data_IF_536005024940
#
_entry.id   IF_536005024940
#
_cell.length_a   1.000
_cell.length_b   1.000
_cell.length_c   1.000
_cell.angle_alpha   90.00
_cell.angle_beta   90.00
_cell.angle_gamma   90.00
#
_symmetry.space_group_name_H-M   'P 1'
#
loop_
_entity.id
_entity.type
_entity.pdbx_description
1 polymer ?
#
# COMPACT_ATOMS: atom_id res chain seq x y z
N UNK A 1 46.87 -50.21 10.96
CA UNK A 1 45.48 -50.49 9.83
C UNK A 1 44.21 -49.71 10.18
N UNK A 2 44.14 -50.14 11.27
CA UNK A 2 42.60 -48.88 11.71
C UNK A 2 42.53 -47.93 11.80
N UNK A 3 43.77 -47.33 12.28
CA UNK A 3 43.95 -45.51 12.25
C UNK A 3 44.02 -44.68 11.04
N UNK A 4 44.50 -45.89 10.33
CA UNK A 4 45.03 -45.30 8.66
C UNK A 4 43.26 -45.31 8.62
N UNK A 5 42.80 -46.31 8.49
CA UNK A 5 41.62 -46.42 7.76
C UNK A 5 40.32 -45.15 8.53
N UNK A 6 40.33 -45.21 9.75
CA UNK A 6 39.36 -44.02 10.62
C UNK A 6 39.94 -42.93 9.64
N UNK A 7 41.17 -42.60 8.99
CA UNK A 7 41.78 -41.02 9.39
C UNK A 7 41.31 -40.97 7.53
N UNK A 8 41.11 -42.27 6.86
CA UNK A 8 40.74 -42.35 5.11
C UNK A 8 38.86 -41.80 5.55
N UNK A 9 38.75 -42.37 6.26
CA UNK A 9 36.65 -42.16 6.42
C UNK A 9 36.60 -40.86 7.09
N UNK A 10 37.35 -40.09 7.60
CA UNK A 10 37.28 -38.63 8.09
C UNK A 10 37.41 -38.12 6.88
N UNK A 11 38.83 -37.95 5.93
CA UNK A 11 39.34 -37.14 5.10
C UNK A 11 37.92 -37.30 3.60
N UNK A 12 37.62 -38.75 3.80
CA UNK A 12 36.27 -38.73 2.70
C UNK A 12 34.85 -38.04 3.04
N UNK A 13 34.39 -38.25 4.12
CA UNK A 13 33.86 -37.19 4.92
C UNK A 13 33.94 -35.91 4.75
N UNK A 14 35.11 -35.04 5.26
CA UNK A 14 35.75 -34.13 5.11
C UNK A 14 35.28 -33.54 3.60
N UNK A 15 35.65 -34.27 2.85
CA UNK A 15 35.62 -34.16 0.87
C UNK A 15 34.31 -34.37 0.60
N UNK A 16 33.22 -35.03 1.09
CA UNK A 16 31.70 -35.13 0.55
C UNK A 16 30.93 -33.86 1.40
N UNK A 17 31.44 -33.28 2.66
CA UNK A 17 30.80 -32.49 3.20
C UNK A 17 31.16 -31.10 2.88
N UNK A 18 32.43 -30.97 2.11
CA UNK A 18 33.07 -30.06 1.87
C UNK A 18 32.05 -29.25 0.13
N UNK A 19 32.51 -30.81 -0.59
CA UNK A 19 31.74 -30.64 -1.70
C UNK A 19 30.19 -30.57 -1.62
N UNK A 20 29.64 -31.00 -1.10
CA UNK A 20 27.85 -30.21 -0.69
C UNK A 20 27.84 -29.13 0.08
N UNK A 21 28.51 -28.49 0.67
CA UNK A 21 28.50 -26.73 0.94
C UNK A 21 28.59 -26.36 -0.60
N UNK A 22 27.65 -26.22 -0.88
CA UNK A 22 27.34 -25.13 -1.74
C UNK A 22 27.45 -23.81 -1.27
N UNK A 23 28.69 -23.41 -0.81
CA UNK A 23 28.92 -21.74 -1.01
C UNK A 23 27.79 -21.03 -1.62
N UNK A 24 26.85 -20.57 -0.51
CA UNK A 24 25.89 -19.51 -1.27
C UNK A 24 26.66 -18.08 -1.29
N UNK A 25 26.73 -18.18 -2.31
CA UNK A 25 27.64 -16.27 -2.75
C UNK A 25 26.61 -15.89 -2.39
N UNK A 26 26.45 -15.37 -1.31
CA UNK A 26 25.66 -13.51 -1.12
C UNK A 26 26.20 -12.58 -1.56
N UNK A 27 25.81 -11.92 -2.61
CA UNK A 27 26.38 -10.52 -3.30
C UNK A 27 25.20 -9.59 -2.56
N UNK A 28 25.45 -8.70 -2.03
CA UNK A 28 25.09 -7.55 -1.46
C UNK A 28 24.68 -6.36 -3.14
N UNK A 29 23.40 -6.23 -3.59
CA UNK A 29 22.64 -5.28 -3.98
C UNK A 29 22.19 -3.70 -3.24
N UNK A 30 22.61 -2.76 -3.47
CA UNK A 30 21.54 -1.53 -3.28
C UNK A 30 20.58 -1.55 -3.03
N UNK A 31 19.37 -1.80 -2.47
CA UNK A 31 18.26 -1.51 -2.54
C UNK A 31 17.19 0.09 -3.26
N UNK A 32 16.38 0.36 -4.03
CA UNK A 32 15.98 1.23 -4.42
C UNK A 32 16.23 2.60 -3.34
N UNK A 33 15.85 2.11 -1.72
CA UNK A 33 16.46 3.07 -0.69
C UNK A 33 17.39 3.66 -0.50
N UNK A 34 18.66 2.96 -0.91
CA UNK A 34 19.85 2.71 -0.27
C UNK A 34 19.93 4.11 -1.80
N UNK A 35 20.15 3.21 -3.12
CA UNK A 35 20.30 4.43 -3.90
C UNK A 35 19.84 6.22 -4.02
N UNK A 36 18.34 6.10 -3.63
CA UNK A 36 17.67 7.47 -3.59
C UNK A 36 18.42 8.44 -2.14
N UNK A 37 18.94 7.20 -1.25
CA UNK A 37 20.04 7.98 -0.02
C UNK A 37 21.27 8.49 -0.59
N UNK A 38 21.95 8.11 -1.60
CA UNK A 38 23.35 8.12 -2.09
C UNK A 38 23.34 9.11 -2.85
N UNK A 39 22.16 9.14 -3.48
CA UNK A 39 22.08 10.18 -4.74
C UNK A 39 21.35 11.60 -5.06
N UNK A 40 20.39 11.79 -3.41
CA UNK A 40 20.14 12.82 -3.30
C UNK A 40 18.40 12.68 -4.09
N UNK A 41 17.93 11.19 -4.39
CA UNK A 41 16.72 11.65 -4.84
C UNK A 41 15.43 11.27 -4.17
N UNK A 42 14.17 11.55 -4.25
CA UNK A 42 12.96 11.51 -4.19
C UNK A 42 12.73 10.53 -3.78
N UNK A 43 12.41 9.52 -2.54
CA UNK A 43 11.96 8.08 -2.35
C UNK A 43 10.45 8.51 -1.12
N UNK A 44 9.38 7.84 -2.15
CA UNK A 44 8.47 7.91 -1.81
C UNK A 44 8.17 5.92 -0.75
N UNK A 45 7.87 5.69 0.28
CA UNK A 45 7.80 4.68 1.15
C UNK A 45 6.10 4.91 1.37
N UNK A 46 5.21 3.76 0.68
CA UNK A 46 3.58 3.30 0.51
C UNK A 46 3.47 2.49 1.39
N UNK A 47 2.31 2.64 2.52
CA UNK A 47 1.10 1.50 2.81
C UNK A 47 2.26 0.72 4.01
N UNK A 48 3.19 2.20 4.58
CA UNK A 48 4.09 1.23 5.53
C UNK A 48 3.22 0.50 7.24
N UNK A 49 2.30 0.88 7.00
CA UNK A 49 1.12 0.32 8.36
C UNK A 49 1.01 -0.70 7.57
N UNK A 50 1.18 -1.42 6.66
CA UNK A 50 0.80 -2.86 6.34
C UNK A 50 1.50 -4.02 6.46
N UNK A 51 3.29 -3.43 6.77
CA UNK A 51 4.04 -4.09 7.39
C UNK A 51 3.69 -4.68 8.27
N UNK A 52 3.75 -6.15 8.06
CA UNK A 52 4.16 -7.12 9.54
C UNK A 52 4.78 -6.81 10.80
N UNK A 53 5.94 -6.57 10.34
CA UNK A 53 7.47 -5.91 11.58
C UNK A 53 7.26 -4.24 11.68
N UNK A 54 6.53 -3.50 12.47
CA UNK A 54 6.71 -1.98 12.13
C UNK A 54 8.13 -1.76 12.68
N UNK A 55 8.93 -2.46 13.36
CA UNK A 55 10.14 -2.34 14.15
C UNK A 55 11.12 -2.16 12.50
N UNK A 56 10.79 -2.50 11.32
CA UNK A 56 11.96 -2.49 10.15
C UNK A 56 11.89 -0.87 9.91
N UNK A 57 10.85 0.06 10.29
CA UNK A 57 11.00 1.05 9.68
C UNK A 57 11.79 2.15 11.10
N UNK A 58 12.28 1.54 12.07
CA UNK A 58 12.99 1.85 13.37
C UNK A 58 14.04 1.66 12.30
N UNK A 59 14.88 1.18 11.93
CA UNK A 59 16.07 1.11 11.15
C UNK A 59 16.27 2.51 10.02
N UNK A 60 15.47 3.49 10.02
CA UNK A 60 15.83 4.29 9.23
C UNK A 60 15.70 5.16 10.43
N UNK A 61 15.45 5.23 11.15
CA UNK A 61 15.61 6.35 12.70
C UNK A 61 16.79 7.04 12.71
N UNK A 62 17.86 6.63 12.46
CA UNK A 62 19.41 6.76 12.25
C UNK A 62 19.39 7.96 11.45
N UNK A 63 18.69 7.35 9.84
CA UNK A 63 18.50 8.60 8.61
C UNK A 63 17.71 9.70 8.65
N UNK A 64 16.70 9.51 9.49
CA UNK A 64 15.87 10.91 9.85
C UNK A 64 16.04 11.63 11.31
N UNK A 65 17.15 10.94 12.10
CA UNK A 65 18.07 11.99 13.07
C UNK A 65 19.21 12.69 11.92
N UNK A 66 19.49 13.60 13.11
CA UNK A 66 20.96 14.25 12.98
C UNK A 66 22.03 13.41 12.70
N UNK A 67 22.33 12.03 13.03
CA UNK A 67 23.36 11.33 12.15
C UNK A 67 23.26 11.12 10.66
N UNK A 68 22.02 11.43 10.36
CA UNK A 68 22.12 11.04 8.69
C UNK A 68 22.76 9.84 8.32
N UNK A 69 23.36 9.07 8.70
CA UNK A 69 23.19 7.47 7.79
C UNK A 69 22.52 6.67 8.53
N UNK A 70 22.74 5.53 7.70
CA UNK A 70 22.36 4.19 7.63
C UNK A 70 24.03 3.17 7.91
N UNK A 71 23.47 2.46 8.68
CA UNK A 71 24.51 0.99 8.39
C UNK A 71 23.66 0.08 7.66
N UNK A 72 24.64 -0.40 6.94
CA UNK A 72 23.93 -1.49 5.78
C UNK A 72 24.62 -3.20 6.24
N UNK A 73 23.98 -4.25 5.75
CA UNK A 73 24.56 -5.71 6.11
C UNK A 73 26.24 -5.83 5.47
N UNK A 74 25.97 -4.90 4.28
CA UNK A 74 27.47 -5.31 4.19
C UNK A 74 28.63 -4.63 4.56
N UNK A 75 28.67 -3.95 5.76
CA UNK A 75 29.08 -3.11 7.31
C UNK A 75 29.44 -1.74 6.32
N UNK A 76 28.92 -1.28 5.51
CA UNK A 76 29.17 0.12 5.17
C UNK A 76 27.96 1.01 5.75
N UNK A 77 28.49 2.00 6.39
CA UNK A 77 28.08 3.30 6.45
C UNK A 77 27.74 4.23 5.37
N UNK A 78 26.39 4.79 5.03
CA UNK A 78 25.87 5.30 4.03
C UNK A 78 25.34 6.54 4.75
N UNK A 79 26.10 7.80 4.38
CA UNK A 79 25.41 9.40 4.23
C UNK A 79 24.14 9.42 3.86
N UNK A 80 23.56 10.64 4.23
CA UNK A 80 22.03 10.70 3.53
C UNK A 80 22.94 12.53 2.58
N UNK A 81 22.39 11.76 1.77
CA UNK A 81 22.27 12.97 0.33
C UNK A 81 21.88 14.29 0.91
N UNK A 82 22.25 15.74 0.82
CA UNK A 82 21.48 16.57 1.40
C UNK A 82 19.94 16.83 0.64
N UNK A 83 20.33 16.57 -0.04
CA UNK A 83 18.68 16.76 -1.31
C UNK A 83 17.59 15.84 -1.29
N UNK A 84 18.19 14.59 -0.49
CA UNK A 84 16.89 13.28 -0.52
C UNK A 84 16.06 13.79 0.45
N UNK A 85 15.03 13.76 -0.06
CA UNK A 85 13.39 13.60 0.21
C UNK A 85 12.73 12.52 0.95
N UNK A 86 12.39 12.03 1.39
CA UNK A 86 11.50 10.71 2.22
C UNK A 86 9.72 11.39 2.23
N UNK A 87 9.26 10.44 1.42
CA UNK A 87 7.66 10.67 1.53
C UNK A 87 7.25 9.76 2.13
N UNK A 88 6.39 9.53 2.89
CA UNK A 88 5.79 8.63 3.34
C UNK A 88 4.00 9.00 3.71
N UNK A 89 4.01 7.84 2.54
CA UNK A 89 2.00 8.01 2.49
C UNK A 89 1.85 6.49 3.16
N UNK A 90 0.17 6.81 3.45
CA UNK A 90 -0.08 5.78 4.41
C UNK A 90 -1.77 6.09 4.50
N UNK A 91 -2.53 5.20 4.38
CA UNK A 91 -4.30 5.58 5.02
C UNK A 91 -4.12 4.69 6.49
N UNK A 92 -5.20 5.32 7.38
CA UNK A 92 -5.22 5.26 8.62
C UNK A 92 -6.26 4.27 8.69
N UNK A 93 -7.50 4.35 8.09
CA UNK A 93 -8.71 3.48 8.17
C UNK A 93 -8.88 2.30 7.54
N UNK A 94 -8.03 1.64 6.97
CA UNK A 94 -8.27 -0.12 5.73
C UNK A 94 -7.93 -0.76 7.67
N UNK A 95 -8.77 -1.34 7.29
CA UNK A 95 -8.81 -3.37 8.29
C UNK A 95 -7.18 -3.83 8.10
N UNK A 96 -6.60 -3.91 9.38
CA UNK A 96 -5.22 -4.44 9.28
C UNK A 96 -3.75 -3.42 9.25
N UNK A 97 -4.47 -2.36 8.53
CA UNK A 97 -3.58 -1.34 9.44
C UNK A 97 -3.01 -1.11 10.54
N UNK A 98 -1.69 -0.58 10.87
CA UNK A 98 -1.43 -1.03 12.15
C UNK A 98 -1.04 0.85 12.30
N UNK A 99 -1.26 1.22 13.69
CA UNK A 99 -0.48 2.78 13.47
C UNK A 99 0.84 2.84 13.63
N UNK A 100 1.62 3.98 12.29
CA UNK A 100 2.55 4.18 12.45
C UNK A 100 3.39 4.35 14.21
N UNK A 101 4.66 3.77 13.94
CA UNK A 101 5.23 4.13 15.01
C UNK A 101 6.02 5.76 15.37
N UNK A 102 5.43 6.15 16.56
CA UNK A 102 5.69 7.55 17.23
C UNK A 102 6.57 7.64 16.94
N UNK A 103 7.66 7.17 16.82
CA UNK A 103 9.53 7.35 16.74
C UNK A 103 9.61 8.03 15.66
N UNK A 104 8.75 7.15 14.18
CA UNK A 104 9.05 7.74 13.29
C UNK A 104 8.21 8.81 12.85
N UNK A 105 7.02 9.39 13.34
CA UNK A 105 6.25 10.35 13.40
C UNK A 105 7.10 11.30 13.93
N UNK A 106 7.26 11.70 15.23
CA UNK A 106 7.89 12.30 15.84
C UNK A 106 9.22 12.92 14.83
N UNK A 107 9.95 12.20 13.66
CA UNK A 107 11.01 12.23 13.00
C UNK A 107 10.52 13.05 11.48
N UNK A 108 9.03 13.14 11.53
CA UNK A 108 9.19 13.91 9.88
C UNK A 108 9.06 15.29 10.04
N UNK A 109 9.25 15.98 9.26
CA UNK A 109 10.07 17.11 9.27
C UNK A 109 8.09 18.51 9.16
N UNK A 110 7.26 17.66 8.24
CA UNK A 110 6.15 18.19 7.88
C UNK A 110 4.61 16.25 7.60
N UNK A 111 3.86 16.85 8.65
CA UNK A 111 2.73 15.75 8.37
C UNK A 111 1.31 16.44 7.64
N UNK A 112 1.05 15.88 7.02
CA UNK A 112 -0.63 16.42 6.23
C UNK A 112 -1.42 15.36 6.15
N UNK A 113 -2.44 15.69 6.59
CA UNK A 113 -4.03 14.85 6.39
C UNK A 113 -4.31 15.31 5.37
N UNK A 114 -4.92 14.50 4.20
CA UNK A 114 -5.42 14.48 3.33
C UNK A 114 -6.83 14.33 3.72
N UNK A 115 -7.90 15.21 3.80
CA UNK A 115 -8.95 14.98 3.30
C UNK A 115 -9.69 14.99 2.08
N UNK A 116 -10.77 13.65 2.87
CA UNK A 116 -11.71 13.82 1.51
C UNK A 116 -12.19 14.92 0.33
N UNK A 117 -12.04 15.22 -0.82
CA UNK A 117 -12.13 16.12 -1.71
C UNK A 117 -14.01 16.83 -1.51
N UNK A 118 -14.34 17.31 -1.90
CA UNK A 118 -15.77 17.89 -1.65
C UNK A 118 -16.41 17.55 -2.95
N UNK A 119 -17.62 17.31 -3.42
CA UNK A 119 -18.49 16.59 -4.27
C UNK A 119 -17.97 17.46 -5.85
N UNK A 120 -17.46 18.52 -5.21
CA UNK A 120 -17.21 19.19 -7.00
C UNK A 120 -16.09 18.73 -7.45
N UNK A 121 -15.14 19.42 -6.58
CA UNK A 121 -13.71 18.42 -6.63
C UNK A 121 -13.57 16.94 -6.80
N UNK A 122 -13.89 16.20 -6.17
CA UNK A 122 -14.23 14.83 -6.43
C UNK A 122 -15.01 14.24 -8.29
N UNK A 123 -16.27 15.24 -8.59
CA UNK A 123 -16.75 15.31 -10.21
C UNK A 123 -16.19 15.98 -10.97
N UNK A 124 -15.20 17.03 -10.49
CA UNK A 124 -14.57 17.65 -11.20
C UNK A 124 -13.20 16.73 -12.17
N UNK A 125 -12.64 15.88 -10.73
CA UNK A 125 -11.36 15.09 -10.90
C UNK A 125 -11.77 13.71 -11.68
N UNK A 126 -13.37 12.89 -11.67
CA UNK A 126 -13.31 11.93 -12.36
C UNK A 126 -14.17 12.10 -13.63
N UNK A 127 -14.67 13.35 -13.86
CA UNK A 127 -14.85 13.69 -15.00
C UNK A 127 -13.24 13.77 -16.20
N UNK A 128 -12.39 14.58 -15.26
CA UNK A 128 -11.40 14.73 -16.01
C UNK A 128 -10.37 13.51 -16.26
N UNK A 129 -10.78 12.78 -15.64
CA UNK A 129 -10.15 11.46 -15.55
C UNK A 129 -10.64 10.09 -16.23
N UNK A 130 -11.89 10.40 -16.75
CA UNK A 130 -13.10 9.23 -17.09
C UNK A 130 -13.27 9.93 -19.18
N UNK A 131 -13.42 11.39 -18.65
CA UNK A 131 -14.17 12.34 -20.11
C UNK A 131 -15.40 12.23 -20.27
N UNK A 132 -16.00 11.21 -19.26
CA UNK A 132 -17.60 11.43 -19.16
C UNK A 132 -18.41 13.15 -19.31
N UNK A 133 -18.89 12.77 -20.17
CA UNK A 133 -19.53 14.29 -20.69
C UNK A 133 -20.84 14.80 -19.51
N UNK A 134 -21.34 14.28 -19.09
CA UNK A 134 -22.66 13.68 -18.53
C UNK A 134 -22.09 14.36 -16.43
N UNK A 135 -21.91 15.28 -16.63
CA UNK A 135 -21.82 15.84 -15.04
C UNK A 135 -22.83 15.70 -14.37
N UNK A 136 -23.79 15.68 -14.48
CA UNK A 136 -24.95 15.60 -13.63
C UNK A 136 -24.81 13.98 -13.02
N UNK A 137 -24.92 12.86 -14.35
CA UNK A 137 -24.93 11.70 -13.87
C UNK A 137 -23.01 11.75 -12.88
N UNK A 138 -22.52 11.78 -13.56
CA UNK A 138 -21.39 11.70 -12.51
C UNK A 138 -21.54 11.86 -11.03
N UNK A 139 -22.14 13.01 -10.85
CA UNK A 139 -22.63 14.24 -9.38
C UNK A 139 -23.32 13.11 -8.94
N UNK A 140 -24.52 12.46 -9.21
CA UNK A 140 -25.50 11.70 -8.51
C UNK A 140 -24.93 10.45 -8.51
N UNK A 141 -23.69 9.95 -8.96
CA UNK A 141 -23.08 8.61 -8.59
C UNK A 141 -22.40 9.14 -7.72
N UNK A 142 -21.31 10.28 -7.21
CA UNK A 142 -20.56 10.67 -6.66
C UNK A 142 -21.39 10.60 -5.24
N UNK A 143 -22.65 10.93 -4.91
CA UNK A 143 -23.77 11.18 -4.06
C UNK A 143 -23.98 9.73 -3.26
N UNK A 144 -24.08 8.77 -4.06
CA UNK A 144 -24.16 7.75 -4.04
C UNK A 144 -23.08 6.67 -3.60
N UNK A 145 -22.14 6.97 -3.89
CA UNK A 145 -20.51 6.38 -3.45
C UNK A 145 -20.18 6.79 -2.26
N UNK A 146 -20.58 8.74 -1.89
CA UNK A 146 -21.02 9.03 -0.63
C UNK A 146 -21.55 8.17 0.62
N UNK A 147 -22.81 8.17 0.17
CA UNK A 147 -23.86 7.36 0.66
C UNK A 147 -23.34 6.00 1.38
N UNK A 148 -23.16 4.82 0.13
CA UNK A 148 -22.31 3.79 0.79
C UNK A 148 -21.03 3.65 1.76
N UNK A 149 -20.38 4.78 1.79
CA UNK A 149 -19.28 4.85 2.48
C UNK A 149 -19.83 4.90 4.03
N UNK A 150 -20.63 6.09 3.56
CA UNK A 150 -21.49 6.33 4.98
C UNK A 150 -21.73 4.88 5.80
N UNK A 151 -22.83 4.33 4.94
CA UNK A 151 -23.61 2.96 5.48
C UNK A 151 -22.70 1.91 5.96
N UNK A 152 -21.86 1.69 5.49
CA UNK A 152 -20.77 0.42 5.53
C UNK A 152 -20.05 1.06 6.50
N UNK A 153 -19.87 2.39 6.62
CA UNK A 153 -19.61 3.06 7.96
C UNK A 153 -20.14 2.58 9.38
N UNK A 154 -20.98 2.94 9.39
CA UNK A 154 -22.27 3.16 10.61
C UNK A 154 -22.63 1.98 10.81
N UNK A 155 -22.39 0.70 9.67
CA UNK A 155 -22.84 -0.60 9.76
C UNK A 155 -21.89 -1.45 10.06
N UNK A 156 -20.23 -0.88 10.19
CA UNK A 156 -19.16 -1.64 10.78
C UNK A 156 -19.03 -3.12 9.33
N UNK A 157 -18.97 -2.32 8.16
CA UNK A 157 -19.21 -3.00 7.20
C UNK A 157 -17.34 -2.54 6.50
N UNK A 158 -16.80 -3.76 6.55
CA UNK A 158 -14.96 -3.55 6.94
C UNK A 158 -14.37 -4.20 5.68
N UNK A 159 -14.81 -4.94 5.16
CA UNK A 159 -14.86 -6.08 4.37
C UNK A 159 -14.38 -5.83 2.77
N UNK A 160 -14.55 -4.57 2.40
CA UNK A 160 -14.76 -3.43 1.21
C UNK A 160 -14.56 -2.32 1.32
N UNK A 161 -14.46 -1.69 0.03
CA UNK A 161 -13.91 -0.15 -0.32
C UNK A 161 -15.11 0.30 -0.91
N UNK A 162 -15.22 1.90 -0.70
CA UNK A 162 -16.29 2.58 -1.72
C UNK A 162 -15.46 4.22 -1.85
N UNK A 163 -15.12 4.34 -2.86
CA UNK A 163 -14.26 5.42 -2.73
C UNK A 163 -13.94 6.09 -4.11
N UNK A 164 -13.01 7.05 -4.46
CA UNK A 164 -13.05 7.83 -5.77
C UNK A 164 -12.70 6.23 -6.38
N UNK A 165 -11.82 5.84 -6.43
CA UNK A 165 -11.54 4.71 -7.73
C UNK A 165 -12.59 3.89 -7.90
N UNK A 166 -12.99 3.24 -7.07
CA UNK A 166 -14.59 2.86 -7.54
C UNK A 166 -15.79 3.81 -8.17
N UNK A 167 -16.12 5.16 -7.72
CA UNK A 167 -16.43 5.84 -8.78
C UNK A 167 -15.87 5.90 -10.10
N UNK A 168 -14.66 6.16 -10.15
CA UNK A 168 -13.87 6.13 -11.82
C UNK A 168 -14.06 4.76 -12.56
N UNK A 169 -14.25 3.78 -11.64
CA UNK A 169 -14.62 2.27 -12.14
C UNK A 169 -16.24 2.34 -12.60
N UNK A 170 -17.02 2.87 -11.74
CA UNK A 170 -18.42 2.75 -11.85
C UNK A 170 -18.84 3.72 -13.23
N UNK A 171 -18.25 5.16 -13.02
CA UNK A 171 -18.23 5.92 -14.47
C UNK A 171 -17.97 5.55 -15.45
N UNK A 172 -16.55 4.82 -15.52
CA UNK A 172 -16.09 4.25 -17.19
C UNK A 172 -17.10 2.96 -17.75
N UNK A 173 -17.66 1.87 -16.54
CA UNK A 173 -18.11 0.96 -16.65
C UNK A 173 -19.59 1.44 -17.39
N UNK A 174 -20.63 2.52 -17.01
CA UNK A 174 -21.68 3.31 -17.52
C UNK A 174 -21.41 3.63 -18.70
N UNK A 175 -20.57 4.15 -19.14
CA UNK A 175 -20.22 4.86 -20.64
C UNK A 175 -19.92 3.91 -21.35
N UNK A 176 -19.88 2.80 -21.21
CA UNK A 176 -20.01 1.14 -21.89
C UNK A 176 -20.86 0.40 -21.98
N UNK A 177 -21.82 0.86 -21.05
CA UNK A 177 -23.33 -0.38 -21.09
C UNK A 177 -24.35 0.78 -21.36
N UNK A 178 -23.49 1.82 -21.01
CA UNK A 178 -25.23 3.15 -21.00
C UNK A 178 -25.95 2.95 -19.55
N UNK A 179 -26.08 1.87 -18.79
CA UNK A 179 -27.39 2.22 -17.63
C UNK A 179 -26.15 2.09 -16.10
N UNK A 180 -26.85 3.16 -15.15
CA UNK A 180 -26.17 3.06 -14.02
C UNK A 180 -26.17 2.27 -13.50
N UNK A 181 -27.27 1.21 -13.13
CA UNK A 181 -27.41 0.44 -12.31
C UNK A 181 -27.06 -0.82 -12.62
N UNK A 182 -27.11 -1.19 -14.33
CA UNK A 182 -26.31 -2.60 -14.43
C UNK A 182 -24.71 -2.04 -14.10
N UNK A 183 -23.90 -1.05 -14.56
CA UNK A 183 -22.74 -0.81 -13.97
C UNK A 183 -22.36 -0.87 -12.84
N UNK A 184 -23.13 -0.37 -12.27
CA UNK A 184 -22.97 -0.73 -10.31
C UNK A 184 -23.06 -2.31 -9.93
N UNK A 185 -23.58 -2.80 -10.51
CA UNK A 185 -23.78 -4.35 -10.31
C UNK A 185 -21.98 -4.94 -10.18
N UNK A 186 -21.55 -4.45 -11.31
CA UNK A 186 -19.87 -4.73 -11.31
C UNK A 186 -18.81 -4.53 -11.29
N UNK A 187 -19.42 -3.22 -10.43
CA UNK A 187 -18.03 -2.29 -9.87
C UNK A 187 -18.65 -2.32 -8.38
N UNK A 188 -18.88 -0.82 -8.18
CA UNK A 188 -19.27 -0.32 -7.11
C UNK A 188 -19.60 -1.60 -5.98
N UNK A 189 -20.45 -2.27 -6.00
CA UNK A 189 -21.81 -2.95 -5.10
C UNK A 189 -21.07 -4.11 -4.71
N UNK A 190 -19.91 -4.87 -5.66
CA UNK A 190 -19.16 -6.12 -5.55
C UNK A 190 -17.84 -5.22 -4.86
N UNK A 191 -17.17 -4.03 -5.22
CA UNK A 191 -16.48 -3.44 -3.98
C UNK A 191 -16.60 -3.05 -2.69
N UNK A 192 -18.16 -2.52 -2.38
CA UNK A 192 -18.42 -2.02 -1.03
C UNK A 192 -18.15 -3.26 0.22
N UNK A 193 -18.54 -4.46 -0.60
CA UNK A 193 -18.62 -5.84 0.55
C UNK A 193 -18.88 -7.14 -0.39
N UNK A 194 -17.57 -7.72 -0.02
CA UNK A 194 -17.94 -9.59 -0.33
C UNK A 194 -19.15 -10.35 0.22
N UNK A 195 -20.07 -9.68 1.51
CA UNK A 195 -21.11 -10.11 1.96
C UNK A 195 -22.23 -10.09 1.04
N UNK A 196 -22.76 -11.17 0.54
CA UNK A 196 -24.22 -10.67 -0.42
C UNK A 196 -25.32 -10.53 0.24
N UNK A 197 -25.44 -10.66 1.67
CA UNK A 197 -26.71 -9.80 2.41
C UNK A 197 -26.50 -8.42 2.25
N UNK A 198 -25.38 -8.11 3.07
CA UNK A 198 -25.01 -7.01 2.94
C UNK A 198 -25.05 -5.99 2.11
N UNK A 199 -23.98 -6.59 0.89
CA UNK A 199 -24.62 -6.10 -0.62
C UNK A 199 -26.19 -5.77 -0.91
N UNK A 200 -26.67 -6.95 -0.94
CA UNK A 200 -28.29 -6.33 -0.65
C UNK A 200 -28.97 -5.27 -0.21
N UNK A 201 -28.81 -5.08 1.25
CA UNK A 201 -28.90 -3.92 1.85
C UNK A 201 -28.61 -2.65 1.66
N UNK A 202 -27.11 -2.64 1.09
CA UNK A 202 -26.33 -1.32 0.67
C UNK A 202 -27.25 -0.59 -0.46
N UNK A 203 -27.67 -1.94 -1.66
CA UNK A 203 -28.22 -1.39 -2.98
C UNK A 203 -29.55 -1.19 -2.50
N UNK A 204 -30.08 -1.59 -1.63
CA UNK A 204 -31.53 -1.15 -1.30
C UNK A 204 -31.53 0.33 -0.42
N UNK A 205 -30.94 0.62 0.21
CA UNK A 205 -30.57 1.59 1.26
C UNK A 205 -30.01 2.91 0.71
N UNK A 206 -28.92 2.35 -0.34
CA UNK A 206 -27.78 3.34 -1.06
C UNK A 206 -28.43 3.94 -2.38
N UNK A 207 -28.85 2.72 -3.69
CA UNK A 207 -28.97 2.99 -5.00
C UNK A 207 -30.24 3.15 -4.61
N UNK A 208 -31.47 2.24 -4.79
CA UNK A 208 -32.47 1.67 -5.16
C UNK A 208 -33.27 3.51 -4.43
N UNK A 209 -33.14 3.73 -3.56
CA UNK A 209 -33.34 5.51 -2.96
C UNK A 209 -33.12 6.99 -3.97
N UNK A 210 -32.21 6.55 -4.67
CA UNK A 210 -31.60 7.73 -5.84
C UNK A 210 -32.07 7.41 -7.15
N UNK A 211 -32.00 6.19 -7.16
CA UNK A 211 -31.82 5.86 -8.99
C UNK A 211 -33.45 5.09 -9.15
#
# INVERSE_FOLDING_TARGET
VYKQLIDTIFDEMHEYYASKTSQQHFRYVDTPLVEAIRNGYLIEIQEPTVIANPGVLVGLNSLMDRCNSVFLPNGETVQRHPDRVIVVTTNNDYAGCKPLNQSVISRMSVLIDLMEPDEETLVERVVGVTGCKEKKTVQTMARIVHSISEYCRENLITDGCCGVRELISWVQSYMVCGDIREAAHYTILPSATADAISRAEVEESCLDTVL
#
